data_IF_842147623185
#
_entry.id   IF_842147623185
#
_cell.length_a   1.000
_cell.length_b   1.000
_cell.length_c   1.000
_cell.angle_alpha   90.00
_cell.angle_beta   90.00
_cell.angle_gamma   90.00
#
_symmetry.space_group_name_H-M   'P 1'
#
loop_
_entity.id
_entity.type
_entity.pdbx_description
1 polymer ?
#
# COMPACT_ATOMS: atom_id res chain seq x y z
N UNK A 1 -57.25 25.29 14.79
CA UNK A 1 -56.71 24.37 15.60
C UNK A 1 -55.10 24.60 14.68
N UNK A 2 -54.33 24.99 15.02
CA UNK A 2 -53.15 25.07 14.19
C UNK A 2 -51.96 23.83 14.47
N UNK A 3 -51.89 22.93 13.89
CA UNK A 3 -50.82 22.17 13.89
C UNK A 3 -49.54 22.75 13.57
N UNK A 4 -48.89 22.38 14.87
CA UNK A 4 -47.79 23.33 14.97
C UNK A 4 -46.38 22.33 14.51
N UNK A 5 -45.84 22.06 13.08
CA UNK A 5 -45.32 21.12 12.59
C UNK A 5 -43.40 21.75 13.23
N UNK A 6 -43.25 20.29 13.84
CA UNK A 6 -41.92 20.36 14.53
C UNK A 6 -40.61 20.57 13.59
N UNK A 7 -39.66 21.21 13.45
CA UNK A 7 -38.87 20.36 12.42
C UNK A 7 -37.95 19.17 13.54
N UNK A 8 -37.82 17.91 12.84
CA UNK A 8 -36.86 17.20 13.00
C UNK A 8 -35.41 17.47 13.16
N UNK A 9 -35.09 16.74 14.20
CA UNK A 9 -33.85 16.93 14.57
C UNK A 9 -32.67 16.21 13.69
N UNK A 10 -31.53 17.27 13.57
CA UNK A 10 -30.71 16.28 12.46
C UNK A 10 -30.19 15.56 13.06
N UNK A 11 -30.02 14.38 12.11
CA UNK A 11 -28.91 13.24 11.91
C UNK A 11 -27.37 13.01 12.51
N UNK A 12 -27.22 12.14 13.42
CA UNK A 12 -26.09 12.42 13.93
C UNK A 12 -24.75 11.72 13.25
N UNK A 13 -24.04 12.78 12.55
CA UNK A 13 -22.86 12.28 11.77
C UNK A 13 -22.09 11.19 12.69
N UNK A 14 -21.90 10.02 12.14
CA UNK A 14 -21.01 9.52 13.10
C UNK A 14 -19.62 9.88 12.82
N UNK A 15 -18.88 10.67 14.44
CA UNK A 15 -17.38 10.93 13.70
C UNK A 15 -16.77 9.98 13.45
N UNK A 16 -16.01 9.29 12.25
CA UNK A 16 -15.57 8.46 12.38
C UNK A 16 -14.00 8.88 13.26
N UNK A 17 -13.71 8.24 14.13
CA UNK A 17 -12.25 8.35 14.33
C UNK A 17 -11.39 8.00 13.80
N UNK A 18 -10.00 9.05 13.27
CA UNK A 18 -9.42 8.67 12.43
C UNK A 18 -8.48 7.70 13.09
N UNK A 19 -8.20 6.93 12.32
CA UNK A 19 -6.97 5.80 12.98
C UNK A 19 -5.70 6.62 13.49
N UNK A 20 -5.04 5.79 14.24
CA UNK A 20 -3.84 6.17 14.36
C UNK A 20 -2.62 5.82 13.35
N UNK A 21 -2.60 6.54 12.21
CA UNK A 21 -1.41 6.36 10.99
C UNK A 21 0.32 5.68 11.66
N UNK A 22 0.74 4.94 11.11
CA UNK A 22 2.15 4.61 11.20
C UNK A 22 2.71 5.15 10.41
N UNK A 23 2.85 5.93 9.19
CA UNK A 23 3.42 6.36 9.01
C UNK A 23 2.96 7.96 8.66
N UNK A 24 4.01 8.81 8.15
CA UNK A 24 3.76 10.80 7.81
C UNK A 24 4.10 10.85 6.30
N UNK A 25 3.26 11.48 6.03
CA UNK A 25 3.22 12.05 4.61
C UNK A 25 4.10 13.35 4.74
N UNK A 26 5.30 13.11 3.59
CA UNK A 26 6.01 14.54 3.54
C UNK A 26 5.72 15.07 1.78
N UNK A 27 4.53 15.98 1.92
CA UNK A 27 4.99 16.89 0.23
C UNK A 27 6.74 16.91 -0.19
N UNK A 28 7.34 16.06 -0.83
CA UNK A 28 8.30 16.55 -1.52
C UNK A 28 8.34 17.05 -3.13
N UNK A 29 9.29 18.09 -3.74
CA UNK A 29 9.70 17.79 -5.27
C UNK A 29 9.92 16.40 -5.55
N UNK A 30 9.13 16.49 -6.76
CA UNK A 30 9.57 15.18 -7.48
C UNK A 30 10.62 15.30 -9.03
N UNK A 31 11.42 15.10 -9.06
CA UNK A 31 12.49 14.72 -10.23
C UNK A 31 11.80 14.25 -11.36
N UNK A 32 11.74 14.45 -12.38
CA UNK A 32 11.09 13.95 -13.67
C UNK A 32 10.89 12.55 -13.63
N UNK A 33 12.08 12.37 -13.59
CA UNK A 33 11.72 10.61 -13.50
C UNK A 33 11.15 9.73 -12.56
N UNK A 34 10.77 10.41 -11.97
CA UNK A 34 9.58 9.81 -10.73
C UNK A 34 8.65 10.34 -11.51
N UNK A 35 8.07 11.57 -11.89
CA UNK A 35 7.49 12.19 -12.50
C UNK A 35 6.39 11.27 -13.45
N UNK A 36 7.36 11.21 -14.76
CA UNK A 36 7.50 9.97 -15.80
C UNK A 36 6.90 8.34 -15.44
N UNK A 37 7.97 8.19 -14.54
CA UNK A 37 7.58 6.63 -13.29
C UNK A 37 5.70 6.71 -13.18
N UNK A 38 5.31 7.78 -12.19
CA UNK A 38 4.00 7.84 -12.14
C UNK A 38 3.39 7.89 -13.73
N UNK A 39 3.71 8.47 -14.43
CA UNK A 39 2.46 9.09 -15.45
C UNK A 39 2.56 7.35 -16.42
N UNK A 40 3.65 7.12 -17.01
CA UNK A 40 3.68 5.97 -17.82
C UNK A 40 3.53 4.66 -17.07
N UNK A 41 4.00 4.56 -15.95
CA UNK A 41 3.87 3.55 -15.03
C UNK A 41 3.16 2.94 -14.16
N UNK A 42 1.98 3.98 -13.69
CA UNK A 42 1.33 3.46 -12.86
C UNK A 42 -0.24 2.62 -13.84
N UNK A 43 -0.29 3.18 -14.80
CA UNK A 43 -1.40 2.39 -15.78
C UNK A 43 -1.16 0.96 -15.87
N UNK A 44 -0.12 0.55 -15.69
CA UNK A 44 0.86 -0.65 -16.33
C UNK A 44 0.81 -1.68 -14.84
N UNK A 45 1.22 -1.03 -13.69
CA UNK A 45 1.66 -1.65 -12.82
C UNK A 45 0.43 -1.25 -11.43
N UNK A 46 0.32 -0.27 -11.44
CA UNK A 46 -0.67 0.31 -10.52
C UNK A 46 -1.88 -0.73 -10.08
N UNK A 47 -2.42 -0.97 -9.15
CA UNK A 47 -3.79 -1.41 -8.26
C UNK A 47 -4.51 -0.76 -7.10
N UNK A 48 -5.65 -0.83 -7.35
CA UNK A 48 -6.32 0.53 -6.90
C UNK A 48 -7.01 -0.82 -5.26
N UNK A 49 -7.12 0.26 -4.29
CA UNK A 49 -7.94 -0.27 -3.07
C UNK A 49 -9.37 -0.94 -3.20
N UNK A 50 -9.90 0.30 -4.51
CA UNK A 50 -11.15 0.10 -4.48
C UNK A 50 -11.84 -0.76 -5.00
N UNK A 51 -10.81 -1.84 -5.92
CA UNK A 51 -10.70 -3.09 -6.55
C UNK A 51 -11.19 -4.28 -5.81
N UNK A 52 -11.12 -4.12 -4.02
CA UNK A 52 -11.13 -4.99 -3.22
C UNK A 52 -10.49 -6.03 -3.38
N UNK A 53 -10.88 -7.46 -3.47
CA UNK A 53 -9.68 -8.71 -2.70
C UNK A 53 -9.36 -9.12 -4.53
N UNK A 54 -8.01 -8.91 -4.49
CA UNK A 54 -7.80 -9.77 -5.84
C UNK A 54 -7.19 -11.02 -5.63
N UNK A 55 -7.39 -11.43 -7.06
CA UNK A 55 -6.95 -12.55 -7.77
C UNK A 55 -5.74 -12.47 -8.30
N UNK A 56 -4.43 -12.88 -7.46
CA UNK A 56 -3.21 -12.02 -8.00
C UNK A 56 -2.99 -13.16 -9.00
N UNK A 57 -3.36 -14.08 -9.09
CA UNK A 57 -2.85 -15.17 -10.23
C UNK A 57 -3.39 -14.39 -12.15
N UNK A 58 -4.61 -13.93 -11.60
CA UNK A 58 -4.93 -13.09 -12.81
C UNK A 58 -4.22 -11.51 -12.92
N UNK A 59 -3.67 -11.34 -11.77
CA UNK A 59 -3.40 -9.77 -12.03
C UNK A 59 -2.25 -10.30 -12.93
N UNK A 60 -1.15 -11.43 -12.56
CA UNK A 60 0.11 -11.09 -13.21
C UNK A 60 0.18 -12.28 -14.20
N UNK A 61 -0.80 -12.95 -14.23
CA UNK A 61 -1.24 -13.88 -15.58
C UNK A 61 -0.73 -15.18 -15.22
N UNK A 62 -0.47 -15.48 -14.04
CA UNK A 62 0.12 -16.79 -14.06
C UNK A 62 -0.01 -17.07 -12.03
N UNK A 63 0.71 -18.22 -12.04
CA UNK A 63 0.84 -18.60 -10.54
C UNK A 63 2.49 -18.49 -10.12
N UNK A 64 3.11 -18.19 -9.32
CA UNK A 64 4.29 -18.03 -8.82
C UNK A 64 4.42 -17.21 -7.01
N UNK A 65 5.34 -17.94 -6.50
CA UNK A 65 5.42 -17.05 -5.01
C UNK A 65 5.46 -15.67 -5.06
N UNK A 66 4.45 -14.78 -4.31
CA UNK A 66 4.64 -13.78 -3.92
C UNK A 66 4.81 -13.21 -2.43
N UNK A 67 5.69 -11.63 -2.99
CA UNK A 67 6.56 -11.03 -1.82
C UNK A 67 5.94 -10.18 -2.17
N UNK A 68 5.34 -9.25 -0.74
CA UNK A 68 4.65 -8.19 -0.09
C UNK A 68 5.28 -6.93 0.65
N UNK A 69 5.83 -6.31 0.18
CA UNK A 69 6.55 -5.18 0.99
C UNK A 69 5.95 -3.72 1.22
N UNK A 70 6.20 -3.63 2.59
CA UNK A 70 4.90 -2.41 3.53
C UNK A 70 6.26 -1.38 3.30
N UNK A 71 5.70 -0.14 2.51
CA UNK A 71 6.33 0.72 2.59
C UNK A 71 7.96 0.29 2.11
N UNK A 72 8.06 0.61 0.83
CA UNK A 72 9.50 0.14 -0.01
C UNK A 72 10.31 1.53 -0.28
N UNK A 73 9.59 2.76 -0.02
CA UNK A 73 10.22 3.71 0.40
C UNK A 73 10.53 4.17 -1.38
N UNK A 74 11.82 4.25 -1.35
CA UNK A 74 12.39 4.33 -2.92
C UNK A 74 12.51 3.56 -3.96
N UNK A 75 12.10 1.73 -3.23
CA UNK A 75 12.04 1.18 -4.50
C UNK A 75 12.68 0.42 -4.47
N UNK A 76 13.75 0.41 -4.29
CA UNK A 76 15.63 -0.04 -4.84
C UNK A 76 15.78 -1.42 -4.61
N UNK A 77 15.07 -1.92 -2.88
CA UNK A 77 14.96 -3.23 -2.80
C UNK A 77 14.38 -3.74 -3.53
N UNK A 78 13.21 -3.24 -3.83
CA UNK A 78 11.49 -4.39 -4.53
C UNK A 78 12.63 -4.43 -6.27
N UNK A 79 13.16 -3.50 -6.90
CA UNK A 79 13.30 -3.77 -8.00
C UNK A 79 14.55 -4.26 -8.32
N UNK A 80 15.54 -4.88 -7.69
CA UNK A 80 16.71 -5.43 -7.42
C UNK A 80 16.06 -6.79 -7.30
N UNK A 81 14.98 -6.63 -6.20
CA UNK A 81 14.58 -8.58 -6.25
C UNK A 81 13.81 -8.66 -7.53
N UNK A 82 12.84 -8.01 -7.69
CA UNK A 82 12.39 -8.46 -8.56
C UNK A 82 12.70 -8.76 -10.08
N UNK A 83 13.95 -7.93 -10.25
CA UNK A 83 15.01 -8.12 -11.20
C UNK A 83 15.78 -8.77 -11.16
N UNK A 84 16.20 -9.95 -10.18
CA UNK A 84 16.71 -11.24 -9.51
C UNK A 84 16.10 -12.68 -10.08
N UNK A 85 14.56 -12.07 -9.54
CA UNK A 85 13.82 -13.23 -9.18
C UNK A 85 12.60 -13.04 -10.58
N UNK A 86 13.21 -13.47 -11.38
CA UNK A 86 11.48 -13.00 -12.45
C UNK A 86 10.64 -14.53 -12.31
N UNK A 87 10.63 -15.41 -11.98
CA UNK A 87 9.51 -16.55 -11.48
C UNK A 87 8.88 -15.94 -10.33
N UNK A 88 9.23 -15.02 -9.44
CA UNK A 88 8.41 -14.66 -8.34
C UNK A 88 7.86 -12.50 -8.48
N UNK A 89 6.81 -13.07 -7.68
CA UNK A 89 5.76 -11.88 -7.95
C UNK A 89 5.81 -10.71 -6.90
N UNK A 90 6.25 -9.57 -7.10
CA UNK A 90 5.89 -8.43 -5.54
C UNK A 90 5.53 -7.56 -6.06
N UNK A 91 4.71 -7.55 -4.94
CA UNK A 91 3.17 -6.32 -4.44
C UNK A 91 4.21 -5.42 -3.87
N UNK A 92 4.03 -4.09 -3.74
CA UNK A 92 4.77 -3.38 -3.21
C UNK A 92 3.57 -2.10 -2.49
N UNK A 93 3.46 -1.81 -1.21
CA UNK A 93 2.68 -0.67 -1.36
C UNK A 93 3.25 0.62 -0.40
N UNK A 94 3.26 1.56 -1.02
CA UNK A 94 3.84 3.02 -0.49
C UNK A 94 3.00 4.12 -0.47
N UNK A 95 3.11 4.90 0.46
CA UNK A 95 1.88 5.91 0.30
C UNK A 95 2.92 7.57 -0.20
N UNK A 96 4.22 7.27 -0.24
CA UNK A 96 4.93 8.22 -0.78
C UNK A 96 4.99 8.37 -2.37
N UNK A 97 4.19 9.58 -2.68
CA UNK A 97 4.48 9.15 -4.34
C UNK A 97 5.53 9.35 -5.21
N UNK A 98 6.43 10.07 -4.82
CA UNK A 98 7.95 10.56 -4.90
C UNK A 98 8.59 9.03 -4.81
N UNK A 99 8.55 8.06 -4.02
CA UNK A 99 8.84 6.60 -4.16
C UNK A 99 8.69 5.55 -4.61
N UNK A 100 6.77 5.60 -5.20
CA UNK A 100 5.82 5.17 -6.18
C UNK A 100 6.98 5.54 -7.78
N UNK A 101 7.03 6.56 -8.05
CA UNK A 101 7.68 7.03 -8.84
C UNK A 101 8.61 6.53 -9.56
N UNK A 102 9.93 6.29 -8.52
CA UNK A 102 11.25 5.59 -8.51
C UNK A 102 11.32 4.48 -9.03
N UNK A 103 10.06 3.68 -8.12
CA UNK A 103 10.62 2.23 -7.98
C UNK A 103 9.33 2.02 -9.99
N UNK A 104 8.40 2.76 -10.74
CA UNK A 104 7.84 2.77 -11.78
C UNK A 104 8.69 2.87 -12.99
N UNK A 105 9.49 3.70 -13.12
CA UNK A 105 10.17 4.13 -13.72
C UNK A 105 11.91 3.44 -13.68
N UNK A 106 12.36 3.26 -12.51
CA UNK A 106 13.12 1.78 -12.55
C UNK A 106 12.42 0.18 -13.37
N UNK A 107 11.53 0.07 -12.95
CA UNK A 107 10.54 -1.33 -13.38
C UNK A 107 10.41 -0.89 -15.17
N UNK A 108 10.02 -0.11 -15.57
CA UNK A 108 9.88 0.54 -17.26
C UNK A 108 11.24 0.18 -17.38
N UNK A 109 12.18 1.04 -17.05
CA UNK A 109 13.39 1.14 -17.40
C UNK A 109 14.63 -0.19 -17.51
N UNK A 110 13.85 -1.34 -17.01
CA UNK A 110 14.17 -2.92 -16.83
C UNK A 110 13.30 -3.90 -17.23
N UNK A 111 12.20 -3.31 -18.02
CA UNK A 111 11.24 -4.16 -18.81
C UNK A 111 10.64 -5.31 -17.93
N UNK A 112 10.69 -4.83 -16.61
CA UNK A 112 9.76 -5.91 -15.46
C UNK A 112 8.35 -5.88 -15.52
N UNK A 113 8.38 -7.29 -15.31
CA UNK A 113 6.91 -7.60 -15.74
C UNK A 113 6.12 -8.26 -14.34
N UNK A 114 6.86 -8.33 -13.33
CA UNK A 114 6.60 -8.83 -12.34
C UNK A 114 6.76 -8.35 -10.47
N UNK A 115 6.19 -7.06 -10.98
CA UNK A 115 6.17 -6.07 -10.26
C UNK A 115 4.40 -5.13 -9.88
N UNK A 116 3.54 -5.31 -9.12
CA UNK A 116 2.47 -4.78 -9.04
C UNK A 116 3.03 -2.94 -7.79
N UNK A 117 2.11 -2.39 -7.69
CA UNK A 117 1.80 -1.36 -6.79
C UNK A 117 0.56 -0.73 -6.22
N UNK A 118 0.42 -0.74 -4.96
CA UNK A 118 -0.51 0.02 -4.40
C UNK A 118 -0.27 1.31 -3.64
N UNK A 119 -0.44 2.60 -3.83
CA UNK A 119 -0.08 4.03 -3.89
C UNK A 119 -0.96 4.42 -2.30
N UNK A 120 -1.31 3.43 -1.33
CA UNK A 120 -2.23 4.09 0.08
C UNK A 120 -1.90 3.18 1.29
N UNK A 121 -2.53 3.01 1.87
CA UNK A 121 -2.12 2.12 3.33
C UNK A 121 -1.73 1.00 3.36
N UNK A 122 -1.17 0.39 3.47
CA UNK A 122 -0.84 -1.18 3.33
C UNK A 122 -1.58 -2.17 4.44
N UNK A 123 -2.21 -1.49 5.41
CA UNK A 123 -2.87 -1.64 6.20
C UNK A 123 -3.54 -2.59 5.67
N UNK A 124 -4.65 -1.33 4.81
CA UNK A 124 -5.76 -0.95 4.26
C UNK A 124 -5.81 -2.63 3.21
N UNK A 125 -4.54 -2.34 2.15
CA UNK A 125 -4.35 -3.00 1.28
C UNK A 125 -4.46 -4.84 1.93
N UNK A 126 -3.42 -4.78 2.90
CA UNK A 126 -3.39 -6.13 3.32
C UNK A 126 -4.62 -6.75 3.71
N UNK A 127 -5.58 -6.02 4.44
CA UNK A 127 -7.33 -6.58 4.98
C UNK A 127 -7.99 -6.75 3.71
N UNK A 128 -7.75 -5.66 2.50
CA UNK A 128 -9.03 -5.79 1.89
C UNK A 128 -8.91 -5.84 0.48
N UNK A 129 -7.43 -6.73 0.21
CA UNK A 129 -6.88 -6.82 -1.64
C UNK A 129 -6.62 -7.95 -1.63
N UNK A 130 -5.63 -8.56 -0.03
CA UNK A 130 -5.32 -9.79 -0.39
C UNK A 130 -5.62 -10.65 0.34
N UNK A 131 -5.88 -11.85 -0.01
CA UNK A 131 -6.29 -13.26 -0.01
C UNK A 131 -6.09 -13.57 1.20
N UNK A 132 -6.59 -14.56 1.98
CA UNK A 132 -5.71 -15.30 3.28
C UNK A 132 -4.98 -16.42 2.42
N UNK A 133 -3.61 -16.52 3.06
CA UNK A 133 -2.57 -17.71 2.77
C UNK A 133 -2.50 -17.80 1.55
N UNK A 134 -2.34 -16.33 0.74
CA UNK A 134 -2.18 -15.98 -0.63
C UNK A 134 -0.64 -15.71 -0.87
N UNK A 135 -0.14 -15.31 0.29
CA UNK A 135 1.57 -14.28 0.31
C UNK A 135 1.94 -15.68 0.64
N UNK A 136 3.53 -15.30 0.11
CA UNK A 136 4.59 -16.34 0.57
C UNK A 136 5.63 -15.82 1.34
N UNK A 137 6.12 -14.26 1.04
CA UNK A 137 6.88 -13.60 2.01
C UNK A 137 6.12 -12.11 2.38
N UNK A 138 6.38 -11.32 3.35
CA UNK A 138 6.02 -10.54 3.87
C UNK A 138 7.31 -9.39 4.39
N UNK A 139 7.30 -8.66 3.75
CA UNK A 139 8.35 -7.77 3.81
C UNK A 139 8.51 -6.54 4.44
N UNK A 140 9.10 -6.06 6.01
CA UNK A 140 8.94 -4.55 6.49
C UNK A 140 10.11 -4.14 6.92
N UNK A 141 11.00 -3.44 5.77
CA UNK A 141 12.31 -2.71 5.93
C UNK A 141 12.21 -1.73 6.75
N UNK A 142 13.04 -1.29 8.03
CA UNK A 142 12.94 0.58 8.13
C UNK A 142 11.78 1.26 8.68
N UNK A 143 10.84 0.13 9.13
CA UNK A 143 9.63 1.46 9.65
C UNK A 143 9.79 2.28 10.47
N UNK A 144 8.73 3.21 10.12
CA UNK A 144 9.06 4.42 11.26
C UNK A 144 9.30 4.44 12.85
N UNK A 145 10.57 4.52 13.09
CA UNK A 145 11.18 3.71 14.75
C UNK A 145 10.26 4.68 15.86
N UNK A 146 9.48 6.29 15.67
CA UNK A 146 8.54 6.63 16.50
C UNK A 146 9.31 6.88 18.45
N UNK A 147 10.63 7.32 18.02
CA UNK A 147 12.05 7.42 19.11
C UNK A 147 10.62 8.25 20.58
N UNK A 148 9.62 8.80 20.53
CA UNK A 148 9.25 9.48 21.52
C UNK A 148 8.00 8.56 21.62
N UNK A 149 8.04 7.87 23.72
CA UNK A 149 7.11 7.19 24.09
C UNK A 149 5.53 7.77 23.72
N UNK A 150 5.46 9.05 23.71
CA UNK A 150 4.11 9.01 23.11
C UNK A 150 3.23 8.64 21.78
N UNK A 151 4.65 8.81 20.97
CA UNK A 151 4.48 7.85 19.74
C UNK A 151 4.58 6.38 19.37
N UNK A 152 4.66 5.78 20.82
CA UNK A 152 5.02 4.17 20.46
C UNK A 152 3.54 4.21 19.95
N UNK A 153 2.38 4.25 19.80
CA UNK A 153 0.62 3.61 18.99
C UNK A 153 1.41 3.50 18.00
N UNK A 154 2.10 4.82 17.20
CA UNK A 154 2.30 4.56 16.05
C UNK A 154 3.17 3.54 15.18
N UNK A 155 3.99 2.90 15.84
CA UNK A 155 5.09 2.00 15.76
C UNK A 155 3.83 0.67 14.62
N UNK A 156 3.92 0.37 13.49
CA UNK A 156 3.49 -0.87 13.25
C UNK A 156 3.42 -1.89 13.39
N UNK A 157 4.80 -2.41 13.88
CA UNK A 157 4.76 -3.86 14.75
C UNK A 157 4.18 -3.80 15.81
N UNK A 158 3.00 -4.94 15.87
CA UNK A 158 2.34 -4.65 16.86
C UNK A 158 1.73 -6.30 17.12
N UNK A 159 0.90 -6.54 17.92
CA UNK A 159 0.50 -7.83 17.85
C UNK A 159 -0.62 -7.94 17.05
N UNK A 160 -1.54 -7.22 16.53
CA UNK A 160 -2.64 -7.23 15.55
C UNK A 160 -2.64 -6.86 14.25
N UNK A 161 -1.10 -6.46 13.97
CA UNK A 161 -0.19 -6.40 13.02
C UNK A 161 0.36 -7.39 12.56
N UNK A 162 1.25 -8.40 13.06
CA UNK A 162 1.51 -9.95 13.24
C UNK A 162 0.36 -10.87 13.03
N UNK A 163 -0.89 -10.85 13.71
CA UNK A 163 -1.82 -11.26 13.75
C UNK A 163 -2.32 -11.39 12.13
N UNK A 164 -2.56 -10.15 11.63
CA UNK A 164 -3.01 -10.14 10.29
C UNK A 164 -1.94 -10.54 9.33
N UNK A 165 -0.52 -10.15 9.39
CA UNK A 165 0.12 -11.09 8.57
C UNK A 165 0.07 -12.33 8.36
N UNK A 166 -0.01 -12.96 9.86
CA UNK A 166 -0.34 -14.42 9.82
C UNK A 166 -1.38 -14.90 9.08
N UNK A 167 -2.47 -14.42 8.92
CA UNK A 167 -3.71 -15.29 8.23
C UNK A 167 -3.02 -14.78 6.38
N UNK A 168 -2.80 -13.84 5.95
CA UNK A 168 -1.93 -13.64 4.51
C UNK A 168 -0.87 -14.76 3.98
#
# INVERSE_FOLDING_TARGET
MTESHEPAAPAEEQRHMRAIKSFVMRAGRMTEGQQRGLEQGLPKFGLELADGLRDFDQVFGRSAPRTFEIGFGMGHSTLLMAAAAPEQDFIGVEVHRPGVGALLNGALAQNLSNIRVYTCDALEVLRDCVADASLDRVLLYFPDPWHKSRHHKRRIVKAEFAELVRQK
#
